data_IF_518316265209
#
_entry.id   IF_518316265209
#
_cell.length_a   1.000
_cell.length_b   1.000
_cell.length_c   1.000
_cell.angle_alpha   90.00
_cell.angle_beta   90.00
_cell.angle_gamma   90.00
#
_symmetry.space_group_name_H-M   'P 1'
#
loop_
_entity.id
_entity.type
_entity.pdbx_description
1 polymer ?
#
# COMPACT_ATOMS: atom_id res chain seq x y z
N UNK A 1 11.45 10.46 15.26
CA UNK A 1 11.71 9.29 15.42
C UNK A 1 10.15 8.90 15.64
N UNK A 2 10.01 8.16 14.31
CA UNK A 2 8.66 7.02 14.33
C UNK A 2 9.27 5.65 14.97
N UNK A 3 9.66 5.82 15.81
CA UNK A 3 10.68 4.26 16.70
C UNK A 3 10.23 3.24 17.18
N UNK A 4 8.96 3.68 17.19
CA UNK A 4 7.99 2.18 18.44
C UNK A 4 7.41 1.68 17.35
N UNK A 5 7.54 1.50 15.81
CA UNK A 5 6.36 0.78 15.20
C UNK A 5 4.79 1.27 15.22
N UNK A 6 4.28 2.07 15.85
CA UNK A 6 3.19 2.33 15.70
C UNK A 6 2.56 2.67 14.10
N UNK A 7 1.64 2.41 14.03
CA UNK A 7 1.15 2.79 12.31
C UNK A 7 -0.06 3.65 12.88
N UNK A 8 -0.53 4.33 11.66
CA UNK A 8 -1.57 5.33 10.97
C UNK A 8 -2.80 4.06 11.22
N UNK A 9 -3.83 4.11 12.24
CA UNK A 9 -4.82 3.17 11.85
C UNK A 9 -5.58 3.34 10.13
N UNK A 10 -6.37 2.39 9.68
CA UNK A 10 -7.21 2.17 8.54
C UNK A 10 -8.21 3.58 8.45
N UNK A 11 -7.89 4.35 7.56
CA UNK A 11 -8.80 4.79 7.29
C UNK A 11 -10.20 4.56 7.05
N UNK A 12 -11.53 4.72 6.90
CA UNK A 12 -12.73 4.37 7.20
C UNK A 12 -13.16 3.97 5.51
N UNK A 13 -12.85 4.59 4.78
CA UNK A 13 -13.15 4.83 3.34
C UNK A 13 -11.76 4.18 2.32
N UNK A 14 -11.04 3.69 2.89
CA UNK A 14 -10.12 2.98 2.45
C UNK A 14 -9.96 1.33 2.22
N UNK A 15 -10.08 0.64 0.76
CA UNK A 15 -10.13 -0.73 0.79
C UNK A 15 -9.02 -0.82 1.43
N UNK A 16 -9.49 -2.44 2.09
CA UNK A 16 -8.85 -3.26 3.25
C UNK A 16 -7.35 -3.54 1.90
N UNK A 17 -7.47 -4.00 0.68
CA UNK A 17 -6.18 -3.98 -0.46
C UNK A 17 -5.32 -2.99 -0.50
N UNK A 18 -5.66 -1.49 -0.39
CA UNK A 18 -5.02 -0.84 -0.41
C UNK A 18 -4.25 -0.13 0.99
N UNK A 19 -4.76 -0.61 2.04
CA UNK A 19 -4.50 -0.26 3.05
C UNK A 19 -3.30 -1.46 3.50
N UNK A 20 -3.73 -2.89 3.01
CA UNK A 20 -2.21 -3.57 2.88
C UNK A 20 -0.86 -3.27 2.46
N UNK A 21 -1.29 -2.58 1.58
CA UNK A 21 -0.61 -1.84 1.02
C UNK A 21 0.30 -0.84 1.19
N UNK A 22 -0.20 -0.20 2.38
CA UNK A 22 0.63 0.54 2.84
C UNK A 22 1.02 0.27 4.20
N UNK A 23 0.63 -0.88 4.34
CA UNK A 23 1.27 -1.44 5.78
C UNK A 23 2.57 -2.51 5.12
N UNK A 24 2.83 -2.98 4.03
CA UNK A 24 4.02 -3.21 3.12
C UNK A 24 4.91 -2.13 2.84
N UNK A 25 4.40 -1.31 2.57
CA UNK A 25 5.14 0.14 2.72
C UNK A 25 5.64 0.55 3.64
N UNK A 26 5.07 0.34 5.03
CA UNK A 26 5.78 0.45 6.10
C UNK A 26 6.82 -0.22 6.67
N UNK A 27 6.39 -1.26 6.46
CA UNK A 27 7.49 -2.24 6.62
C UNK A 27 8.64 -2.28 7.24
N UNK A 28 9.09 -2.49 8.65
CA UNK A 28 10.12 -2.26 9.83
C UNK A 28 11.66 -2.16 8.85
N UNK A 29 11.56 -3.77 8.64
CA UNK A 29 12.74 -4.23 7.55
C UNK A 29 12.49 -3.70 6.01
N UNK A 30 13.55 -2.77 6.34
CA UNK A 30 13.60 -1.81 4.27
C UNK A 30 13.85 -2.87 3.81
N UNK A 31 14.09 -4.11 3.70
CA UNK A 31 14.42 -5.38 2.91
C UNK A 31 13.03 -5.94 2.18
N UNK A 32 11.94 -5.64 3.14
CA UNK A 32 10.56 -5.94 2.92
C UNK A 32 9.78 -5.08 2.27
N UNK A 33 10.18 -3.90 2.42
CA UNK A 33 9.53 -2.65 1.44
C UNK A 33 9.26 -3.09 -0.02
N UNK A 34 8.21 -2.84 -1.14
CA UNK A 34 7.77 -2.66 -2.08
C UNK A 34 8.92 -1.75 -2.60
N UNK A 35 9.04 -2.18 -3.93
CA UNK A 35 9.39 -0.88 -4.73
C UNK A 35 9.08 -0.26 -5.11
N UNK A 36 8.83 1.15 -5.88
CA UNK A 36 8.06 1.90 -6.48
C UNK A 36 7.44 1.19 -7.54
N UNK A 37 7.91 0.51 -8.58
CA UNK A 37 7.30 -0.49 -9.25
C UNK A 37 6.75 -1.20 -9.04
N UNK A 38 7.01 -2.19 -8.16
CA UNK A 38 5.64 -2.77 -7.49
C UNK A 38 4.26 -2.45 -6.69
N UNK A 39 4.54 -1.12 -6.21
CA UNK A 39 3.93 0.28 -5.59
C UNK A 39 2.63 0.14 -6.90
N UNK A 40 3.19 0.48 -8.42
CA UNK A 40 2.69 0.89 -9.18
C UNK A 40 1.89 -0.31 -10.16
N UNK A 41 2.56 -1.31 -10.03
CA UNK A 41 1.90 -2.54 -10.21
C UNK A 41 0.38 -3.08 -9.71
N UNK A 42 0.79 -3.03 -7.97
CA UNK A 42 -0.30 -2.98 -7.31
C UNK A 42 -1.59 -2.26 -7.73
N UNK A 43 -1.28 -1.17 -7.85
CA UNK A 43 -1.82 0.10 -7.64
C UNK A 43 -3.04 -0.08 -8.99
N UNK A 44 -1.98 -0.05 -10.19
CA UNK A 44 -2.88 -0.87 -11.52
C UNK A 44 -4.10 -1.81 -11.62
N UNK A 45 -3.61 -2.95 -10.80
CA UNK A 45 -4.35 -4.04 -10.55
C UNK A 45 -5.71 -3.81 -9.98
N UNK A 46 -5.74 -2.66 -9.03
CA UNK A 46 -6.99 -2.14 -8.02
C UNK A 46 -7.72 -1.41 -8.93
N UNK A 47 -7.41 -0.96 -10.33
CA UNK A 47 -8.23 0.20 -11.02
C UNK A 47 -9.60 -0.96 -11.73
N UNK A 48 -10.72 -0.49 -11.55
CA UNK A 48 -11.70 -1.36 -12.48
C UNK A 48 -11.34 -1.34 -13.84
N UNK A 49 -11.08 -1.91 -14.91
CA UNK A 49 -11.15 -2.27 -16.10
C UNK A 49 -12.52 -1.71 -17.06
N UNK A 50 -12.28 0.00 -16.83
CA UNK A 50 -13.34 0.47 -16.92
C UNK A 50 -12.87 1.62 -17.54
N UNK A 51 -11.95 1.66 -18.46
CA UNK A 51 -11.66 2.65 -19.64
C UNK A 51 -10.69 1.79 -20.55
N UNK A 52 -11.48 1.46 -20.92
CA UNK A 52 -11.24 0.75 -23.18
C UNK A 52 -12.27 1.48 -23.43
N UNK A 53 -12.24 2.52 -23.74
CA UNK A 53 -12.54 3.22 -24.78
C UNK A 53 -11.75 3.16 -26.13
#
# INVERSE_FOLDING_TARGET
QIEAGLRLKKPTLVPDVLFNLMLTCWENNPENRPTFTDCVRFMSLLEPTSQQS
#
